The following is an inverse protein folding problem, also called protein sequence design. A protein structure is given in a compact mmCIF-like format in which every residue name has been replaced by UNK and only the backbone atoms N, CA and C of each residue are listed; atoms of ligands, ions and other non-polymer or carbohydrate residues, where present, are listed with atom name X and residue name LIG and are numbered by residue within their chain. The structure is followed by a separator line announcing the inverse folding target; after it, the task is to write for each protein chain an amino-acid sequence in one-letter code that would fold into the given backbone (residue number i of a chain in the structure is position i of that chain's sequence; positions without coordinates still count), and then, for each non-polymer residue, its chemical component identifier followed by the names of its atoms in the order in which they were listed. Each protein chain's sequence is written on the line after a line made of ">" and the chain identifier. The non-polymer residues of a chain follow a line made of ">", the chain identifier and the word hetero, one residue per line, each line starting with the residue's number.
data_IF_846249029794
#
_entry.id   IF_846249029794
#
_cell.length_a   1.000
_cell.length_b   1.000
_cell.length_c   1.000
_cell.angle_alpha   90.00
_cell.angle_beta   90.00
_cell.angle_gamma   90.00
#
_symmetry.space_group_name_H-M   'P 1'
#
loop_
_entity.id
_entity.type
_entity.pdbx_description
1 polymer ?
#
# COMPACT_ATOMS: atom_id res chain seq x y z
N UNK A 1 -0.86 -18.28 12.31
CA UNK A 1 -2.27 -17.73 13.89
C UNK A 1 -3.48 -19.18 14.05
N UNK A 2 -3.35 -19.38 12.35
CA UNK A 2 -4.47 -20.71 12.86
C UNK A 2 -3.66 -21.86 13.28
N UNK A 3 -3.18 -22.28 13.59
CA UNK A 3 -2.15 -23.31 14.35
C UNK A 3 -1.27 -24.51 13.24
N UNK A 4 -1.42 -23.70 12.21
CA UNK A 4 -0.60 -24.82 11.07
C UNK A 4 0.93 -23.63 11.09
N UNK A 5 1.89 -24.82 11.13
CA UNK A 5 3.25 -23.91 11.16
C UNK A 5 4.29 -24.42 10.38
N UNK A 6 4.64 -23.27 9.65
CA UNK A 6 4.99 -23.84 7.79
C UNK A 6 6.92 -23.90 8.44
N UNK A 7 7.04 -24.61 7.65
CA UNK A 7 8.21 -24.74 7.87
C UNK A 7 8.98 -23.68 7.08
N UNK A 8 10.55 -23.26 7.65
CA UNK A 8 11.23 -22.16 7.34
C UNK A 8 10.64 -20.82 7.07
N UNK A 9 9.18 -20.79 7.27
CA UNK A 9 8.25 -19.50 7.29
C UNK A 9 8.78 -18.07 8.56
N UNK A 10 9.33 -18.81 8.96
CA UNK A 10 9.97 -17.79 10.47
C UNK A 10 11.45 -17.97 10.68
N UNK A 11 12.38 -17.93 9.74
CA UNK A 11 13.80 -17.74 9.82
C UNK A 11 14.64 -16.53 9.55
N UNK A 12 15.74 -16.36 10.08
CA UNK A 12 16.71 -15.60 9.27
C UNK A 12 16.79 -14.69 8.29
N UNK A 13 17.57 -16.71 7.89
CA UNK A 13 17.45 -16.38 6.15
C UNK A 13 16.33 -15.90 5.47
N UNK A 14 15.12 -15.99 5.74
CA UNK A 14 13.72 -16.01 5.23
C UNK A 14 13.92 -13.98 5.38
N UNK A 15 14.41 -13.48 6.48
CA UNK A 15 14.18 -11.94 7.02
C UNK A 15 14.84 -11.19 5.90
N UNK A 16 16.32 -11.86 5.75
CA UNK A 16 17.79 -11.31 4.88
C UNK A 16 16.92 -10.89 3.65
N UNK A 17 16.72 -12.59 3.27
CA UNK A 17 16.14 -12.23 1.72
C UNK A 17 15.22 -11.49 1.91
N UNK A 18 14.44 -11.33 2.27
CA UNK A 18 12.50 -10.20 2.30
C UNK A 18 13.53 -8.79 2.49
N UNK A 19 14.47 -8.80 3.09
CA UNK A 19 14.63 -7.09 3.30
C UNK A 19 15.59 -6.76 1.60
N UNK A 20 16.49 -8.03 1.56
CA UNK A 20 17.07 -7.21 0.27
C UNK A 20 16.22 -7.23 -0.87
N UNK A 21 15.49 -8.58 -1.25
CA UNK A 21 14.31 -8.35 -2.35
C UNK A 21 13.42 -7.13 -2.32
N UNK A 22 13.18 -6.92 -1.22
CA UNK A 22 12.05 -5.85 -0.85
C UNK A 22 12.77 -4.56 -1.63
N UNK A 23 13.97 -4.05 -1.11
CA UNK A 23 14.43 -2.65 -1.50
C UNK A 23 15.17 -2.78 -2.96
N UNK A 24 15.48 -4.18 -3.87
CA UNK A 24 15.30 -4.11 -4.87
C UNK A 24 14.05 -4.11 -5.60
N UNK A 25 13.24 -4.39 -5.14
CA UNK A 25 11.29 -4.19 -5.86
C UNK A 25 11.42 -3.12 -5.86
N UNK A 26 11.21 -2.51 -5.00
CA UNK A 26 10.78 -0.78 -4.43
C UNK A 26 11.98 -0.18 -5.57
N UNK A 27 13.08 -0.01 -5.62
CA UNK A 27 14.17 0.70 -6.01
C UNK A 27 13.64 0.31 -7.54
N UNK A 28 13.64 -1.17 -7.87
CA UNK A 28 12.94 -1.02 -9.42
C UNK A 28 11.87 -0.55 -9.89
N UNK A 29 11.13 0.73 -9.47
CA UNK A 29 9.85 0.96 -9.78
C UNK A 29 8.35 -0.09 -10.05
N UNK A 30 8.85 -1.27 -9.64
CA UNK A 30 7.53 -2.28 -9.96
C UNK A 30 6.21 -1.42 -8.67
N UNK A 31 5.19 -1.56 -9.80
CA UNK A 31 3.95 -1.09 -9.14
C UNK A 31 3.13 -1.99 -7.49
N UNK A 32 4.22 -2.40 -6.75
CA UNK A 32 3.94 -2.98 -5.84
C UNK A 32 4.40 -2.50 -4.47
N UNK A 33 3.29 -2.94 -3.15
CA UNK A 33 3.74 -2.10 -2.28
C UNK A 33 4.86 -3.05 -0.95
N UNK A 34 5.05 -2.42 0.09
CA UNK A 34 6.15 -2.91 1.38
C UNK A 34 5.00 -3.65 2.43
N UNK A 35 3.98 -3.23 2.39
CA UNK A 35 3.23 -3.24 3.54
C UNK A 35 3.50 -4.74 3.84
N UNK A 36 2.77 -5.93 3.06
CA UNK A 36 2.45 -7.07 3.38
C UNK A 36 4.20 -8.10 3.72
N UNK A 37 5.26 -7.51 3.30
CA UNK A 37 6.06 -8.27 3.05
C UNK A 37 6.81 -7.39 4.76
N UNK A 38 6.38 -6.23 5.16
CA UNK A 38 7.07 -5.83 6.53
C UNK A 38 5.94 -6.21 7.13
N UNK A 39 4.94 -6.72 7.21
CA UNK A 39 4.01 -7.45 8.03
C UNK A 39 4.59 -8.76 8.65
N UNK A 40 5.04 -9.78 7.41
CA UNK A 40 6.07 -10.83 7.70
C UNK A 40 7.07 -10.58 8.18
N UNK A 41 8.28 -9.42 8.01
CA UNK A 41 9.41 -9.46 8.71
C UNK A 41 9.08 -9.04 10.31
N UNK A 42 8.02 -8.33 10.66
CA UNK A 42 7.57 -8.19 12.00
C UNK A 42 7.06 -9.12 12.93
N UNK A 43 6.73 -10.47 12.28
CA UNK A 43 6.13 -11.81 12.58
C UNK A 43 7.69 -12.33 12.91
N UNK A 44 8.81 -12.31 11.75
CA UNK A 44 9.69 -13.60 11.75
C UNK A 44 10.89 -12.46 13.18
N UNK A 45 10.96 -11.32 13.23
CA UNK A 45 11.63 -10.47 14.29
C UNK A 45 11.09 -10.92 15.60
N UNK A 46 9.59 -10.71 15.91
CA UNK A 46 9.18 -10.97 17.22
C UNK A 46 8.73 -12.85 17.62
N UNK A 47 9.22 -13.50 16.41
CA UNK A 47 9.28 -15.11 16.15
C UNK A 47 11.20 -15.29 16.95
N UNK A 48 11.96 -14.55 16.18
CA UNK A 48 13.36 -14.68 16.40
C UNK A 48 13.47 -14.22 18.20
N UNK A 49 12.89 -13.45 18.28
CA UNK A 49 12.89 -12.48 20.21
C UNK A 49 12.95 -13.63 20.91
N UNK A 50 11.76 -13.72 20.84
CA UNK A 50 10.64 -15.24 21.83
C UNK A 50 11.92 -16.20 21.64
N UNK A 51 12.51 -16.87 20.63
CA UNK A 51 13.81 -17.95 20.80
C UNK A 51 14.88 -17.76 21.09
N UNK A 52 15.36 -16.46 21.60
CA UNK A 52 16.47 -16.29 21.87
C UNK A 52 15.94 -15.65 23.16
N UNK A 53 14.91 -15.28 23.93
CA UNK A 53 14.32 -15.04 25.02
C UNK A 53 14.15 -16.87 25.72
N UNK A 54 13.43 -17.30 24.80
CA UNK A 54 13.43 -18.99 25.82
C UNK A 54 15.18 -19.28 25.65
N UNK A 55 15.71 -19.15 24.64
CA UNK A 55 17.27 -19.82 24.95
C UNK A 55 18.10 -19.03 25.84
N UNK A 56 17.70 -17.77 26.36
CA UNK A 56 18.67 -17.27 27.37
C UNK A 56 17.87 -17.21 28.67
N UNK A 57 16.43 -17.21 28.93
CA UNK A 57 16.02 -17.47 30.17
C UNK A 57 15.67 -18.92 29.73
N UNK A 58 16.02 -19.16 30.74
CA UNK A 58 15.06 -20.73 31.41
C UNK A 58 14.17 -20.67 32.02
N UNK A 59 12.76 -20.10 31.30
CA UNK A 59 11.69 -19.81 32.14
C UNK A 59 10.95 -20.83 31.28
N UNK A 60 10.06 -22.16 31.77
CA UNK A 60 8.66 -22.60 30.86
C UNK A 60 8.13 -21.42 30.82
N UNK A 61 7.78 -20.04 31.16
CA UNK A 61 7.10 -19.15 30.66
C UNK A 61 7.04 -19.07 29.04
N UNK A 62 8.17 -19.18 28.36
CA UNK A 62 8.20 -18.50 27.43
C UNK A 62 8.08 -19.95 26.46
N UNK A 63 7.67 -21.09 26.97
CA UNK A 63 7.87 -22.21 25.99
C UNK A 63 6.06 -22.51 25.09
N UNK A 64 5.04 -21.94 26.33
CA UNK A 64 3.35 -21.64 25.81
C UNK A 64 3.01 -20.92 24.38
N UNK A 65 3.02 -22.30 23.91
CA UNK A 65 2.19 -21.83 22.52
C UNK A 65 1.31 -20.73 22.36
N UNK A 66 0.31 -20.54 22.70
CA UNK A 66 -0.84 -19.69 23.24
C UNK A 66 0.24 -17.88 23.07
N UNK A 67 1.22 -18.05 24.03
CA UNK A 67 1.94 -16.98 24.31
C UNK A 67 3.02 -16.58 22.84
N UNK A 68 3.38 -17.43 22.22
CA UNK A 68 4.27 -17.26 20.99
C UNK A 68 2.93 -16.69 20.23
N UNK A 69 1.66 -17.21 19.55
CA UNK A 69 1.13 -16.31 18.72
C UNK A 69 0.59 -14.99 19.89
N UNK A 70 0.42 -14.65 20.75
CA UNK A 70 0.25 -13.18 20.99
C UNK A 70 1.50 -12.67 20.60
N UNK A 71 2.79 -13.17 20.92
CA UNK A 71 3.96 -12.29 20.45
C UNK A 71 4.35 -12.17 19.00
N UNK A 72 3.72 -13.61 18.28
CA UNK A 72 3.72 -13.04 16.32
C UNK A 72 2.40 -12.21 16.31
N UNK A 73 1.14 -11.83 16.83
CA UNK A 73 0.57 -10.73 16.35
C UNK A 73 0.89 -9.71 16.71
N UNK A 74 1.69 -9.54 17.86
CA UNK A 74 2.31 -7.98 18.05
C UNK A 74 3.47 -7.83 16.96
N UNK A 75 4.55 -8.83 16.65
CA UNK A 75 5.30 -8.16 15.56
C UNK A 75 4.48 -8.25 14.84
N UNK A 76 3.19 -8.89 14.13
CA UNK A 76 2.41 -8.06 12.57
C UNK A 76 1.97 -6.83 12.99
N UNK A 77 1.59 -6.80 14.14
CA UNK A 77 0.96 -5.21 14.41
C UNK A 77 2.50 -4.04 14.40
N UNK A 78 3.31 -4.30 14.59
CA UNK A 78 4.63 -3.43 14.66
C UNK A 78 4.88 -3.28 13.78
N UNK A 79 4.78 -4.93 12.18
CA UNK A 79 5.45 -4.62 11.11
C UNK A 79 4.36 -3.21 10.00
N UNK A 80 3.34 -3.30 10.37
CA UNK A 80 2.42 -2.34 9.74
C UNK A 80 2.51 -0.62 10.35
N UNK A 81 2.66 -0.71 11.58
CA UNK A 81 2.94 0.49 12.22
C UNK A 81 4.19 1.20 11.58
N UNK A 82 5.19 0.52 11.29
CA UNK A 82 6.86 0.84 10.82
C UNK A 82 6.24 1.06 9.21
N UNK A 83 5.21 0.41 8.77
CA UNK A 83 5.26 1.11 7.05
C UNK A 83 4.42 2.28 6.83
N UNK A 84 3.42 2.13 7.85
CA UNK A 84 2.40 3.80 7.96
C UNK A 84 3.29 4.54 8.55
N UNK A 85 3.60 4.71 9.73
CA UNK A 85 4.09 5.75 10.37
C UNK A 85 3.00 6.57 11.23
N UNK A 86 2.40 5.36 11.67
CA UNK A 86 0.80 6.21 12.18
C UNK A 86 0.71 5.30 13.73
N UNK A 87 0.91 5.10 14.63
CA UNK A 87 0.87 4.10 15.59
C UNK A 87 -0.38 4.49 16.23
N UNK A 88 -1.15 5.79 16.24
CA UNK A 88 -2.31 6.35 16.25
C UNK A 88 -2.59 7.65 14.85
N UNK A 89 -3.42 7.07 14.21
CA UNK A 89 -3.91 8.61 13.42
C UNK A 89 -3.33 9.89 13.98
N UNK A 90 -2.82 10.88 12.85
CA UNK A 90 -2.40 11.98 13.56
C UNK A 90 -3.43 12.93 13.80
N UNK A 91 -2.96 13.78 14.64
CA UNK A 91 -3.55 15.15 14.97
C UNK A 91 -5.01 15.07 16.06
N UNK A 92 -5.84 14.63 15.87
CA UNK A 92 -6.89 14.53 16.90
C UNK A 92 -8.08 13.46 17.62
N UNK A 93 -7.23 12.27 16.71
CA UNK A 93 -8.05 11.47 17.46
C UNK A 93 -7.24 10.06 17.91
N UNK A 94 -7.80 9.44 19.07
CA UNK A 94 -6.94 8.36 19.78
C UNK A 94 -7.47 7.25 19.14
N UNK A 95 -7.04 6.92 17.24
CA UNK A 95 -7.65 5.78 16.70
C UNK A 95 -6.10 5.29 16.15
N UNK A 96 -6.45 4.18 17.04
CA UNK A 96 -5.50 3.07 16.88
C UNK A 96 -5.35 2.10 15.72
N UNK A 97 -4.86 3.07 14.86
CA UNK A 97 -5.32 2.12 13.21
C UNK A 97 -4.30 1.04 12.37
N UNK A 98 -3.14 1.19 13.32
CA UNK A 98 -2.49 0.27 12.95
C UNK A 98 -2.27 -1.15 13.79
N UNK A 99 -3.08 -0.90 15.10
CA UNK A 99 -2.85 -2.35 15.81
C UNK A 99 -4.77 -2.60 15.18
N UNK A 100 -5.64 -2.15 15.18
CA UNK A 100 -7.10 -2.45 14.79
C UNK A 100 -6.66 -3.21 13.28
N UNK A 101 -6.09 -2.73 12.65
CA UNK A 101 -5.81 -3.63 11.20
C UNK A 101 -4.90 -5.09 11.44
N UNK A 102 -3.81 -4.68 11.98
CA UNK A 102 -3.43 -6.12 12.54
C UNK A 102 -4.19 -7.11 13.22
N UNK A 103 -4.96 -6.67 13.57
CA UNK A 103 -6.09 -7.57 14.66
C UNK A 103 -7.26 -8.78 13.73
N UNK A 104 -7.86 -7.16 12.77
CA UNK A 104 -8.82 -7.35 11.80
C UNK A 104 -8.48 -8.65 10.90
N UNK A 105 -7.31 -8.30 10.18
CA UNK A 105 -6.88 -9.03 9.31
C UNK A 105 -5.70 -10.70 9.60
N UNK A 106 -5.39 -10.25 11.20
CA UNK A 106 -4.49 -11.55 11.53
C UNK A 106 -5.45 -12.87 12.24
N UNK A 107 -6.67 -12.26 13.25
CA UNK A 107 -6.95 -13.30 13.92
C UNK A 107 -8.40 -12.88 14.31
N UNK A 108 -9.04 -14.38 14.67
CA UNK A 108 -10.51 -14.07 15.09
C UNK A 108 -10.71 -13.73 16.08
N UNK A 109 -9.68 -14.29 17.26
CA UNK A 109 -10.45 -13.92 18.57
C UNK A 109 -8.82 -13.54 18.76
N UNK A 110 -9.31 -12.15 19.84
CA UNK A 110 -7.94 -11.74 20.03
C UNK A 110 -7.68 -10.85 21.52
N UNK A 111 -7.05 -11.58 22.59
CA UNK A 111 -7.33 -11.02 24.07
C UNK A 111 -6.82 -9.33 24.51
N UNK A 112 -7.67 -8.88 25.24
CA UNK A 112 -7.68 -7.64 24.86
C UNK A 112 -6.38 -7.06 25.68
N UNK A 113 -5.83 -7.94 26.44
CA UNK A 113 -4.16 -7.79 27.10
C UNK A 113 -3.33 -7.70 25.86
N UNK A 114 -3.41 -8.23 24.92
CA UNK A 114 -2.16 -8.16 23.87
C UNK A 114 -2.66 -7.16 22.96
N UNK A 115 -4.13 -6.32 23.23
CA UNK A 115 -4.34 -4.99 22.41
C UNK A 115 -3.65 -3.77 23.21
N UNK A 116 -2.76 -3.48 24.50
CA UNK A 116 -2.50 -2.94 24.59
C UNK A 116 -0.58 -2.98 24.44
N UNK A 117 -0.79 -4.46 24.42
CA UNK A 117 1.02 -4.65 24.51
C UNK A 117 1.39 -4.29 22.84
N UNK A 118 0.44 -5.12 22.34
CA UNK A 118 0.83 -4.04 20.32
C UNK A 118 0.56 -2.45 20.43
N UNK A 119 -0.04 -2.05 21.12
CA UNK A 119 -0.51 -0.62 21.33
C UNK A 119 1.07 -0.21 21.54
N UNK A 120 1.11 -0.66 22.58
CA UNK A 120 2.84 0.41 23.15
C UNK A 120 3.77 -0.09 22.32
N UNK A 121 4.16 -1.76 21.81
CA UNK A 121 5.26 -1.81 20.67
C UNK A 121 4.99 -0.94 20.25
N UNK A 122 4.04 -0.47 18.88
CA UNK A 122 4.06 -0.02 17.64
C UNK A 122 4.30 1.46 18.23
N UNK A 123 3.99 1.97 19.29
CA UNK A 123 3.92 3.71 19.69
C UNK A 123 5.53 3.40 19.52
N UNK A 124 6.27 2.31 20.58
CA UNK A 124 7.37 2.77 20.37
C UNK A 124 8.17 2.71 18.85
N UNK A 125 7.94 1.76 18.27
CA UNK A 125 8.45 1.40 16.93
C UNK A 125 8.34 2.52 16.30
N UNK A 126 6.67 3.32 16.03
CA UNK A 126 6.85 4.42 15.03
C UNK A 126 7.29 5.75 15.76
N UNK A 127 7.69 5.52 16.97
CA UNK A 127 8.74 6.78 17.24
C UNK A 127 10.39 6.68 17.36
N UNK A 128 10.55 5.14 17.73
CA UNK A 128 12.27 5.29 16.70
C UNK A 128 12.23 5.56 15.27
N UNK A 129 11.36 5.08 14.76
CA UNK A 129 11.29 5.63 13.14
C UNK A 129 11.26 6.67 12.68
N UNK A 130 10.77 7.82 13.25
CA UNK A 130 10.66 9.04 13.28
C UNK A 130 11.92 9.60 13.36
N UNK A 131 12.12 8.88 14.61
CA UNK A 131 13.82 9.81 15.07
C UNK A 131 14.85 9.47 14.49
N UNK A 132 15.16 7.97 13.49
CA UNK A 132 15.76 7.64 12.99
C UNK A 132 15.79 8.26 11.56
N UNK A 133 14.55 8.89 10.92
CA UNK A 133 14.45 9.97 9.88
C UNK A 133 14.50 10.87 10.01
N UNK A 134 14.44 11.89 11.30
CA UNK A 134 15.57 12.85 11.62
C UNK A 134 16.35 13.51 11.72
N UNK A 135 16.95 12.08 12.18
CA UNK A 135 17.89 12.02 12.46
C UNK A 135 19.24 12.00 10.94
N UNK A 136 18.43 10.91 10.37
CA UNK A 136 19.21 10.33 8.67
C UNK A 136 19.18 11.24 7.62
N UNK A 137 17.80 11.99 7.44
CA UNK A 137 17.20 12.23 6.31
C UNK A 137 17.32 13.92 6.58
N UNK A 138 17.93 14.65 5.29
CA UNK A 138 17.85 16.24 5.32
C UNK A 138 16.85 16.48 5.46
N UNK A 139 16.45 17.55 6.90
CA UNK A 139 14.96 18.19 6.97
C UNK A 139 14.00 18.90 5.96
N UNK A 140 14.88 19.00 4.84
CA UNK A 140 14.14 19.78 3.54
C UNK A 140 13.18 18.62 3.03
N UNK A 141 13.54 16.99 2.87
CA UNK A 141 13.00 15.83 2.41
C UNK A 141 11.85 15.15 3.36
N UNK A 142 12.57 15.28 4.57
CA UNK A 142 11.99 13.94 6.28
C UNK A 142 10.09 14.85 5.99
N UNK A 143 10.25 16.02 6.20
CA UNK A 143 9.01 16.65 6.48
C UNK A 143 8.58 16.65 8.04
N UNK A 144 8.45 18.01 8.67
CA UNK A 144 8.37 17.89 10.01
C UNK A 144 7.30 16.62 10.29
N UNK A 145 7.62 16.38 11.60
CA UNK A 145 7.21 15.15 12.26
C UNK A 145 5.11 14.85 12.29
N UNK A 146 5.05 14.70 11.01
CA UNK A 146 3.48 14.48 10.34
C UNK A 146 3.25 13.12 9.65
N UNK A 147 1.97 12.42 9.59
CA UNK A 147 1.17 11.40 9.34
C UNK A 147 2.19 11.22 8.02
N UNK A 148 2.07 10.33 7.27
CA UNK A 148 2.07 10.05 5.54
C UNK A 148 0.66 10.13 5.06
N UNK A 149 0.64 11.14 4.23
CA UNK A 149 -0.90 11.70 3.49
C UNK A 149 -1.86 11.98 4.26
N UNK A 150 -1.33 13.87 5.42
CA UNK A 150 -1.88 14.89 5.62
C UNK A 150 -2.65 15.43 4.47
N UNK A 151 -3.97 15.56 4.48
CA UNK A 151 -4.91 16.27 3.95
C UNK A 151 -5.88 17.40 4.71
N UNK A 152 -5.66 18.55 4.23
CA UNK A 152 -6.48 19.89 4.50
C UNK A 152 -7.34 20.27 3.76
N UNK A 153 -8.44 19.86 4.47
CA UNK A 153 -9.87 19.93 4.19
C UNK A 153 -10.87 21.09 5.44
N UNK A 154 -11.56 22.29 4.54
CA UNK A 154 -12.36 22.97 5.73
C UNK A 154 -12.85 22.01 6.67
N UNK A 155 -14.30 22.63 7.70
CA UNK A 155 -14.49 21.68 8.71
C UNK A 155 -15.93 21.39 8.29
N UNK A 156 -16.44 22.13 7.47
CA UNK A 156 -17.88 22.09 6.49
C UNK A 156 -17.87 21.15 4.90
N UNK A 157 -17.05 19.92 4.84
CA UNK A 157 -16.61 19.29 3.76
C UNK A 157 -17.88 18.66 3.28
N UNK A 158 -19.00 18.44 3.63
CA UNK A 158 -20.17 17.24 3.75
C UNK A 158 -21.45 17.67 3.61
N UNK A 159 -22.40 18.22 2.85
CA UNK A 159 -23.66 17.55 2.89
C UNK A 159 -24.94 16.72 2.90
N UNK A 160 -25.47 16.89 3.86
CA UNK A 160 -26.23 15.21 4.08
C UNK A 160 -27.11 14.81 2.94
N UNK A 161 -27.61 15.63 1.49
CA UNK A 161 -27.53 15.39 0.00
C UNK A 161 -26.32 14.66 -0.63
N UNK A 162 -25.19 14.69 -0.27
CA UNK A 162 -23.98 13.69 -0.76
C UNK A 162 -23.95 12.42 -0.03
N UNK A 163 -24.44 12.58 0.68
CA UNK A 163 -24.30 10.82 1.42
C UNK A 163 -24.46 9.72 0.38
N UNK A 164 -26.03 9.97 0.19
CA UNK A 164 -26.20 8.73 -0.81
C UNK A 164 -25.64 8.59 -2.80
N UNK A 165 -24.46 9.47 -3.06
CA UNK A 165 -23.89 9.41 -3.35
C UNK A 165 -22.37 8.99 -2.97
N UNK A 166 -21.84 9.25 -2.21
CA UNK A 166 -20.81 7.97 -1.06
C UNK A 166 -21.12 6.51 -0.85
N UNK A 167 -22.65 6.88 -0.59
CA UNK A 167 -23.52 5.03 -0.62
C UNK A 167 -22.68 4.33 -1.94
N UNK A 168 -23.48 5.06 -2.89
CA UNK A 168 -23.21 4.84 -4.24
C UNK A 168 -21.97 4.41 -4.45
N UNK A 169 -21.03 5.24 -4.53
CA UNK A 169 -19.31 5.22 -4.92
C UNK A 169 -18.88 3.71 -3.83
N UNK A 170 -19.21 3.38 -2.39
CA UNK A 170 -19.30 2.70 -1.77
C UNK A 170 -19.33 1.29 -2.74
N UNK A 171 -20.39 0.92 -3.18
CA UNK A 171 -20.68 -0.07 -4.12
C UNK A 171 -20.18 -0.29 -5.11
N UNK A 172 -19.57 0.60 -5.99
CA UNK A 172 -19.02 0.50 -7.06
C UNK A 172 -17.64 0.47 -6.91
N UNK A 173 -16.96 0.65 -5.64
CA UNK A 173 -15.72 0.44 -5.15
C UNK A 173 -15.84 -1.40 -4.71
N UNK A 174 -16.53 -1.75 -4.01
CA UNK A 174 -17.06 -2.85 -3.17
C UNK A 174 -16.96 -3.81 -5.03
N UNK A 175 -17.87 -3.59 -5.69
CA UNK A 175 -18.06 -4.46 -7.10
C UNK A 175 -16.88 -4.36 -8.13
N UNK A 176 -15.80 -3.08 -8.07
CA UNK A 176 -15.05 -3.59 -8.52
C UNK A 176 -13.08 -4.00 -7.71
N UNK A 177 -13.77 -3.93 -6.60
CA UNK A 177 -12.97 -4.80 -5.83
C UNK A 177 -12.86 -6.18 -6.26
N UNK A 178 -13.96 -6.54 -5.39
CA UNK A 178 -14.44 -7.89 -6.47
C UNK A 178 -14.29 -8.64 -7.52
N UNK A 179 -14.08 -7.72 -8.64
CA UNK A 179 -13.95 -8.01 -9.61
C UNK A 179 -12.34 -8.44 -9.66
N UNK A 180 -11.55 -7.53 -9.12
CA UNK A 180 -9.89 -7.52 -9.20
C UNK A 180 -9.65 -8.51 -8.67
N UNK A 181 -10.06 -9.03 -7.28
CA UNK A 181 -10.48 -9.97 -6.71
C UNK A 181 -10.17 -11.43 -7.66
N UNK A 182 -11.38 -11.67 -8.39
CA UNK A 182 -11.94 -12.73 -8.94
C UNK A 182 -10.55 -12.83 -10.51
N UNK A 183 -10.03 -11.34 -10.86
CA UNK A 183 -9.15 -11.33 -11.82
C UNK A 183 -7.82 -11.38 -11.70
N UNK A 184 -7.94 -11.49 -10.84
CA UNK A 184 -6.29 -11.78 -10.01
C UNK A 184 -6.46 -13.47 -9.55
N UNK A 185 -7.73 -13.94 -9.00
CA UNK A 185 -7.29 -15.68 -9.12
C UNK A 185 -7.38 -16.08 -10.23
N UNK A 186 -8.00 -15.37 -11.55
CA UNK A 186 -7.65 -16.03 -12.76
C UNK A 186 -6.55 -16.07 -13.43
N UNK A 187 -6.06 -15.01 -13.32
CA UNK A 187 -5.28 -15.30 -13.36
C UNK A 187 -4.15 -16.12 -12.95
N UNK A 188 -3.87 -15.98 -11.70
CA UNK A 188 -3.05 -17.18 -10.65
C UNK A 188 -3.12 -18.61 -10.86
N UNK A 189 -4.57 -18.82 -11.59
CA UNK A 189 -4.96 -20.17 -12.12
C UNK A 189 -4.52 -20.39 -13.40
N UNK A 190 -4.98 -19.69 -14.16
CA UNK A 190 -4.50 -19.96 -15.36
C UNK A 190 -3.18 -19.96 -16.01
N UNK A 191 -2.08 -19.53 -15.03
CA UNK A 191 -0.31 -19.72 -14.74
C UNK A 191 0.01 -20.75 -14.33
N UNK A 192 -0.99 -21.22 -13.09
CA UNK A 192 -1.05 -22.71 -12.92
C UNK A 192 -1.08 -23.66 -13.88
N UNK A 193 -2.29 -24.05 -14.61
CA UNK A 193 -3.14 -24.68 -15.63
C UNK A 193 -2.47 -24.44 -16.57
N UNK A 194 -1.90 -23.25 -17.53
CA UNK A 194 -1.55 -23.67 -18.41
C UNK A 194 0.20 -24.28 -18.80
N UNK A 195 -0.03 -25.68 -19.25
CA UNK A 195 1.07 -25.94 -19.88
C UNK A 195 1.97 -25.53 -20.64
N UNK A 196 1.87 -24.79 -21.67
CA UNK A 196 2.91 -23.74 -21.93
C UNK A 196 3.44 -23.39 -21.32
N UNK A 197 2.97 -22.18 -20.14
CA UNK A 197 3.21 -21.49 -19.29
C UNK A 197 4.28 -21.82 -18.86
N UNK A 198 3.91 -23.48 -18.13
CA UNK A 198 4.98 -24.46 -17.28
C UNK A 198 6.27 -25.37 -18.48
N UNK A 199 6.19 -25.20 -19.46
CA UNK A 199 7.06 -25.49 -19.96
C UNK A 199 7.95 -24.42 -20.46
N UNK A 200 7.64 -22.61 -20.65
CA UNK A 200 8.45 -22.20 -20.61
C UNK A 200 9.06 -21.54 -19.22
N UNK A 201 8.13 -21.12 -18.23
CA UNK A 201 8.37 -20.70 -17.20
C UNK A 201 8.88 -21.58 -16.22
N UNK A 202 8.71 -22.72 -16.10
CA UNK A 202 8.80 -23.20 -14.92
C UNK A 202 10.22 -24.30 -14.36
N UNK A 203 11.19 -23.54 -15.11
CA UNK A 203 12.37 -23.61 -14.44
C UNK A 203 13.24 -22.50 -14.15
N UNK A 204 12.81 -21.36 -15.00
CA UNK A 204 13.19 -19.90 -14.14
C UNK A 204 12.32 -19.45 -14.32
N UNK A 205 11.85 -19.07 -12.46
CA UNK A 205 10.67 -18.04 -11.75
C UNK A 205 11.51 -16.57 -12.26
N UNK A 206 12.65 -16.53 -12.13
CA UNK A 206 13.64 -15.35 -12.55
C UNK A 206 13.50 -14.57 -14.07
N UNK A 207 13.33 -15.33 -14.79
CA UNK A 207 12.74 -15.19 -16.32
C UNK A 207 11.84 -14.73 -16.55
N UNK A 208 10.89 -15.02 -15.86
CA UNK A 208 9.44 -15.19 -15.67
C UNK A 208 9.00 -13.47 -15.35
N UNK A 209 9.81 -13.36 -14.33
CA UNK A 209 9.92 -11.70 -13.34
C UNK A 209 10.59 -11.09 -14.10
N UNK A 210 11.83 -10.83 -14.71
CA UNK A 210 12.04 -10.73 -15.54
C UNK A 210 11.71 -9.78 -16.44
N UNK A 211 11.36 -10.69 -17.62
CA UNK A 211 10.36 -10.39 -18.44
C UNK A 211 9.29 -9.57 -18.37
N UNK A 212 8.33 -9.26 -17.10
CA UNK A 212 7.48 -8.40 -16.39
C UNK A 212 7.83 -7.77 -16.33
N UNK A 213 8.31 -7.55 -15.45
CA UNK A 213 9.17 -6.48 -15.46
C UNK A 213 9.53 -5.13 -16.56
N UNK A 214 10.46 -5.92 -17.59
CA UNK A 214 10.50 -4.96 -18.80
C UNK A 214 9.26 -4.46 -19.85
N UNK A 215 8.30 -5.78 -19.39
CA UNK A 215 7.06 -4.98 -19.82
C UNK A 215 6.60 -3.85 -19.13
N UNK A 216 6.77 -3.96 -18.20
CA UNK A 216 6.08 -2.47 -16.58
C UNK A 216 7.16 -1.67 -17.31
N UNK A 217 8.32 -1.48 -17.30
CA UNK A 217 9.11 -0.45 -17.85
C UNK A 217 8.63 -0.01 -19.10
N UNK A 218 8.77 -0.61 -20.44
CA UNK A 218 7.99 -0.06 -21.70
C UNK A 218 6.84 0.34 -21.55
N UNK A 219 5.75 0.02 -20.57
CA UNK A 219 4.67 0.51 -20.58
C UNK A 219 4.89 1.97 -19.68
N UNK A 220 5.50 1.94 -18.55
CA UNK A 220 5.79 3.17 -17.83
C UNK A 220 6.27 4.05 -18.11
N UNK A 221 7.29 3.55 -19.58
CA UNK A 221 8.34 4.52 -20.39
C UNK A 221 7.65 6.04 -20.84
N UNK A 222 8.29 7.33 -19.46
CA UNK A 222 7.67 8.29 -19.38
C UNK A 222 7.26 9.23 -21.26
N UNK A 223 8.11 9.03 -22.11
CA UNK A 223 7.95 9.59 -22.98
C UNK A 223 7.21 8.60 -24.08
N UNK A 224 6.84 7.45 -24.10
CA UNK A 224 5.96 6.78 -24.81
C UNK A 224 4.48 6.48 -24.23
N UNK A 225 4.02 5.71 -23.68
CA UNK A 225 2.22 5.42 -23.04
C UNK A 225 2.43 6.05 -21.32
N UNK A 226 3.51 6.18 -20.90
CA UNK A 226 3.78 6.68 -19.86
C UNK A 226 3.48 8.26 -19.79
N UNK A 227 3.26 9.07 -20.63
CA UNK A 227 2.22 9.77 -20.68
C UNK A 227 1.28 10.18 -20.32
N UNK A 228 0.44 8.99 -20.85
CA UNK A 228 -1.17 8.96 -20.29
C UNK A 228 -1.58 8.55 -19.22
N UNK A 229 -0.29 7.85 -18.16
CA UNK A 229 -0.58 7.13 -17.08
C UNK A 229 0.50 7.50 -16.09
N UNK A 230 0.95 8.81 -16.06
CA UNK A 230 1.54 9.47 -15.04
C UNK A 230 3.17 8.56 -14.83
N UNK A 231 3.30 7.99 -15.38
CA UNK A 231 4.53 6.87 -15.37
C UNK A 231 5.67 7.22 -15.30
N UNK A 232 6.19 8.60 -14.81
CA UNK A 232 7.31 9.19 -14.52
C UNK A 232 6.93 9.31 -12.82
N UNK A 233 6.14 9.05 -12.18
CA UNK A 233 5.56 9.06 -10.66
C UNK A 233 5.74 8.17 -9.82
N UNK A 234 6.33 8.17 -8.73
CA UNK A 234 5.67 6.88 -7.86
C UNK A 234 4.46 6.88 -7.37
N UNK A 235 3.79 5.62 -6.99
CA UNK A 235 2.74 5.48 -6.71
C UNK A 235 2.20 6.47 -5.33
N UNK A 236 3.83 6.83 -4.29
CA UNK A 236 3.38 7.68 -3.52
C UNK A 236 2.83 9.03 -3.84
N UNK A 237 3.52 9.75 -4.66
CA UNK A 237 3.76 11.01 -5.43
C UNK A 237 1.89 11.05 -5.98
N UNK A 238 2.01 10.19 -7.03
CA UNK A 238 0.51 10.00 -7.59
C UNK A 238 -1.15 9.95 -6.61
N UNK A 239 -0.40 9.50 -5.51
CA UNK A 239 -1.82 9.36 -4.63
C UNK A 239 -1.99 10.69 -3.55
N UNK A 240 -0.42 11.31 -3.10
CA UNK A 240 -0.51 12.52 -2.83
C UNK A 240 -1.55 13.61 -3.90
N UNK A 241 -1.35 13.64 -4.86
CA UNK A 241 -1.98 14.29 -6.21
C UNK A 241 -3.72 13.96 -6.21
N UNK A 242 -4.07 12.71 -6.09
CA UNK A 242 -5.40 12.35 -6.01
C UNK A 242 -6.02 13.00 -4.21
N UNK A 243 -5.46 12.96 -3.40
CA UNK A 243 -5.74 13.42 -2.08
C UNK A 243 -5.79 15.12 -1.98
N UNK A 244 -5.72 15.92 -2.91
CA UNK A 244 -4.92 17.34 -2.95
C UNK A 244 -6.60 17.44 -2.93
N UNK A 245 -6.46 19.13 -2.20
CA UNK A 245 -8.19 19.91 -1.87
C UNK A 245 -7.70 20.85 -2.88
N UNK A 246 -7.85 20.45 -4.52
CA UNK A 246 -7.67 21.36 -5.12
C UNK A 246 -8.50 20.63 -6.41
N UNK A 247 -9.08 21.01 -7.61
CA UNK A 247 -9.79 20.18 -9.05
C UNK A 247 -8.96 20.45 -10.00
N UNK A 248 -8.73 19.10 -10.96
CA UNK A 248 -7.76 19.17 -11.69
C UNK A 248 -8.70 19.93 -12.94
N UNK A 249 -9.94 19.89 -13.34
CA UNK A 249 -10.83 19.88 -14.30
C UNK A 249 -10.94 21.72 -14.54
N UNK A 250 -11.16 22.17 -13.09
CA UNK A 250 -10.89 23.59 -12.79
C UNK A 250 -10.05 24.65 -13.18
N UNK A 251 -8.60 24.15 -13.24
CA UNK A 251 -7.52 24.16 -13.79
C UNK A 251 -7.87 25.84 -14.04
N UNK A 252 -7.01 26.84 -14.06
CA UNK A 252 -7.28 27.98 -14.69
C UNK A 252 -8.54 29.11 -14.74
N UNK A 253 -9.85 28.04 -14.43
CA UNK A 253 -10.95 28.77 -13.96
C UNK A 253 -11.45 29.32 -13.17
N UNK A 254 -11.13 28.63 -11.68
CA UNK A 254 -11.44 29.20 -10.78
C UNK A 254 -10.16 29.30 -9.89
N UNK A 255 -10.40 30.15 -8.47
CA UNK A 255 -9.39 29.72 -7.48
C UNK A 255 -9.22 28.53 -7.01
N UNK A 256 -10.17 27.26 -6.78
CA UNK A 256 -10.04 26.31 -6.57
C UNK A 256 -9.40 25.24 -7.30
N UNK A 257 -8.96 26.00 -8.55
CA UNK A 257 -8.26 24.86 -9.38
C UNK A 257 -6.39 24.04 -8.88
N UNK A 258 -6.09 23.21 -9.16
CA UNK A 258 -4.86 22.82 -8.53
C UNK A 258 -3.65 23.97 -9.15
N UNK A 259 -2.53 23.88 -8.42
CA UNK A 259 -1.30 24.47 -9.15
C UNK A 259 -0.78 23.96 -10.55
N UNK A 260 -0.47 24.67 -11.83
CA UNK A 260 0.25 24.33 -12.47
C UNK A 260 1.18 23.21 -13.13
N UNK A 261 2.35 23.14 -11.81
CA UNK A 261 3.26 22.21 -11.58
C UNK A 261 2.59 20.90 -11.66
N UNK A 262 1.43 20.78 -10.63
CA UNK A 262 0.88 19.32 -10.49
C UNK A 262 0.00 18.97 -11.45
N UNK A 263 -0.83 20.01 -12.05
CA UNK A 263 -1.39 19.28 -13.20
C UNK A 263 -0.78 18.95 -14.42
N UNK A 264 0.60 19.62 -14.65
CA UNK A 264 1.34 19.26 -15.76
C UNK A 264 1.87 17.70 -15.68
N UNK A 265 1.52 16.96 -14.37
CA UNK A 265 1.10 15.51 -14.00
C UNK A 265 0.34 14.76 -15.05
N UNK A 266 -0.61 15.14 -15.26
CA UNK A 266 -1.89 14.86 -15.48
C UNK A 266 -2.36 15.37 -16.95
N UNK A 267 -1.90 16.28 -17.64
CA UNK A 267 -2.27 16.68 -18.67
C UNK A 267 -0.60 16.05 -20.02
N UNK A 268 0.08 15.68 -19.30
CA UNK A 268 0.88 15.25 -20.30
C UNK A 268 2.18 15.90 -20.24
N UNK A 269 2.33 16.87 -19.42
CA UNK A 269 3.29 17.79 -19.23
C UNK A 269 2.91 19.24 -19.86
N UNK A 270 3.94 20.30 -19.69
CA UNK A 270 3.77 21.32 -20.07
C UNK A 270 2.89 22.18 -21.07
N UNK A 271 2.80 21.34 -21.92
CA UNK A 271 1.75 21.46 -23.33
C UNK A 271 0.68 21.50 -23.53
N UNK A 272 -0.02 20.79 -22.66
CA UNK A 272 -1.66 20.80 -22.07
C UNK A 272 -2.51 19.82 -22.90
N UNK A 273 -1.59 18.85 -23.74
CA UNK A 273 -2.27 18.27 -24.66
C UNK A 273 -3.40 17.39 -24.73
N UNK A 274 -3.65 16.89 -23.31
CA UNK A 274 -4.78 15.95 -22.76
C UNK A 274 -5.93 16.06 -21.84
N UNK A 275 -6.73 15.98 -21.67
CA UNK A 275 -8.10 16.13 -20.93
C UNK A 275 -7.29 15.41 -19.50
N UNK A 276 -7.64 16.11 -17.97
CA UNK A 276 -6.92 15.13 -16.90
C UNK A 276 -8.01 13.91 -16.73
N UNK A 277 -9.09 13.99 -17.08
CA UNK A 277 -10.29 12.51 -16.94
C UNK A 277 -9.72 11.50 -17.70
N UNK A 278 -9.26 11.85 -19.24
CA UNK A 278 -8.68 10.58 -19.96
C UNK A 278 -7.48 9.96 -19.58
N UNK A 279 -6.41 11.24 -18.72
CA UNK A 279 -5.19 10.37 -18.01
C UNK A 279 -6.01 9.47 -16.83
N UNK A 280 -6.26 9.98 -16.00
CA UNK A 280 -6.69 9.47 -14.75
C UNK A 280 -7.73 8.21 -15.47
N UNK A 281 -8.30 8.13 -16.38
CA UNK A 281 -9.12 7.17 -16.94
C UNK A 281 -8.30 5.78 -17.79
N UNK A 282 -6.92 6.45 -18.03
CA UNK A 282 -5.68 5.60 -18.69
C UNK A 282 -5.32 5.07 -17.43
N UNK A 283 -4.67 5.77 -16.42
CA UNK A 283 -4.25 5.24 -15.01
C UNK A 283 -4.80 3.82 -14.45
N UNK A 284 -6.12 4.70 -14.51
CA UNK A 284 -6.91 2.90 -13.49
C UNK A 284 -7.57 2.26 -14.26
N UNK A 285 -7.50 1.99 -15.32
CA UNK A 285 -7.55 0.87 -16.57
C UNK A 285 -6.34 0.22 -16.51
N UNK A 286 -5.20 0.92 -16.94
CA UNK A 286 -3.63 -0.32 -17.02
C UNK A 286 -3.17 -0.15 -15.39
N UNK A 287 -3.58 0.37 -14.61
CA UNK A 287 -2.74 0.05 -13.13
C UNK A 287 -3.58 -1.21 -12.49
N UNK A 288 -5.14 -1.43 -12.57
CA UNK A 288 -5.91 -2.33 -12.55
C UNK A 288 -5.20 -3.61 -12.97
N UNK A 289 -4.78 -3.71 -14.41
CA UNK A 289 -4.79 -4.95 -14.39
C UNK A 289 -3.57 -5.00 -14.39
N UNK A 290 -2.27 -4.68 -14.56
CA UNK A 290 -0.96 -4.71 -14.22
C UNK A 290 -0.71 -4.90 -12.81
N UNK A 291 -1.00 -4.07 -11.81
CA UNK A 291 -1.17 -4.95 -10.45
C UNK A 291 -1.47 -6.28 -10.35
N UNK A 292 -2.79 -6.46 -10.84
CA UNK A 292 -3.40 -7.87 -10.43
C UNK A 292 -2.12 -8.81 -11.05
N UNK A 293 -1.56 -8.26 -12.47
CA UNK A 293 -0.25 -9.12 -12.65
C UNK A 293 1.14 -9.31 -12.09
N UNK A 294 1.50 -8.27 -11.53
CA UNK A 294 2.97 -7.76 -10.45
C UNK A 294 2.75 -8.55 -9.64
N UNK A 295 1.05 -8.37 -8.85
CA UNK A 295 1.34 -9.58 -7.58
C UNK A 295 1.82 -10.62 -7.45
N UNK A 296 1.27 -11.31 -8.69
CA UNK A 296 1.65 -12.78 -9.36
C UNK A 296 2.71 -13.32 -9.15
N UNK A 297 3.54 -12.16 -8.97
CA UNK A 297 5.45 -12.32 -9.55
C UNK A 297 6.00 -13.04 -8.26
N UNK A 298 6.88 -13.76 -8.42
CA UNK A 298 7.85 -14.49 -7.98
C UNK A 298 9.09 -12.94 -7.16
N UNK A 299 7.92 -12.45 -6.09
CA UNK A 299 8.89 -11.33 -5.41
C UNK A 299 8.19 -11.23 -4.03
N UNK A 300 8.95 -10.92 -3.22
CA UNK A 300 8.19 -10.16 -2.22
C UNK A 300 7.73 -8.36 -2.25
N UNK A 301 6.45 -9.20 -2.84
CA UNK A 301 5.19 -7.91 -2.81
C UNK A 301 3.88 -7.45 -1.79
N UNK A 302 3.78 -6.78 -2.11
CA UNK A 302 2.63 -6.10 -1.08
C UNK A 302 0.97 -5.70 -1.71
N UNK A 303 0.11 -6.42 -1.39
CA UNK A 303 -1.02 -5.85 -2.46
C UNK A 303 -1.73 -4.40 -2.23
N UNK A 304 -1.58 -3.99 -1.16
CA UNK A 304 -2.64 -2.67 -0.41
C UNK A 304 -2.20 -1.21 -0.59
N UNK A 305 -0.93 -0.46 -0.87
CA UNK A 305 -1.07 0.11 -1.21
C UNK A 305 -0.94 -0.08 -2.58
N UNK A 306 -0.67 -0.23 -3.64
CA UNK A 306 -1.43 -0.27 -5.26
C UNK A 306 -2.93 -0.11 -5.08
N UNK A 307 -3.90 -1.46 -4.71
CA UNK A 307 -5.03 -1.32 -4.36
C UNK A 307 -5.72 0.48 -3.90
N UNK A 308 -5.07 0.61 -2.78
CA UNK A 308 -5.47 1.98 -2.14
C UNK A 308 -4.97 3.17 -3.21
N UNK A 309 -3.87 3.22 -3.83
CA UNK A 309 -3.58 4.09 -5.22
C UNK A 309 -4.99 3.88 -6.35
N UNK A 310 -5.19 3.18 -7.10
CA UNK A 310 -5.76 2.66 -7.74
C UNK A 310 -7.54 3.13 -7.18
N UNK A 311 -8.16 2.84 -6.00
CA UNK A 311 -9.23 3.17 -5.46
C UNK A 311 -9.20 4.80 -5.24
N UNK A 312 -7.97 5.59 -5.02
CA UNK A 312 -8.48 6.79 -4.55
C UNK A 312 -8.07 7.65 -5.99
N UNK A 313 -7.77 6.85 -7.40
CA UNK A 313 -7.80 7.20 -8.52
C UNK A 313 -9.41 7.21 -8.63
N UNK A 314 -9.87 5.97 -8.80
CA UNK A 314 -11.38 6.08 -9.17
C UNK A 314 -12.42 7.00 -8.07
N UNK A 315 -11.84 7.06 -7.11
CA UNK A 315 -12.81 7.91 -6.08
C UNK A 315 -12.42 9.62 -7.21
N UNK A 316 -11.59 9.20 -7.08
CA UNK A 316 -10.73 11.57 -7.82
C UNK A 316 -11.64 11.41 -8.87
N UNK A 317 -11.61 10.32 -9.88
CA UNK A 317 -12.07 10.56 -11.15
C UNK A 317 -13.85 10.78 -10.98
N UNK A 318 -14.53 10.25 -10.03
CA UNK A 318 -16.12 10.17 -9.86
C UNK A 318 -15.95 11.57 -9.58
N UNK A 319 -15.34 12.35 -8.53
CA UNK A 319 -15.66 13.45 -8.15
C UNK A 319 -15.41 14.50 -9.01
N UNK A 320 -14.38 14.57 -9.69
CA UNK A 320 -14.08 15.16 -11.24
C UNK A 320 -14.93 15.23 -11.91
N UNK A 321 -15.66 14.40 -12.50
CA UNK A 321 -16.64 14.17 -13.21
C UNK A 321 -18.38 14.92 -12.40
N UNK A 322 -18.62 14.57 -10.88
CA UNK A 322 -19.36 15.55 -11.02
C UNK A 322 -19.33 17.06 -10.18
N UNK A 323 -18.16 17.29 -10.23
CA UNK A 323 -17.36 18.46 -10.28
C UNK A 323 -17.69 19.64 -11.43
N UNK A 324 -17.68 18.99 -12.06
CA UNK A 324 -18.18 19.39 -14.00
C UNK A 324 -19.53 19.67 -13.53
N UNK A 325 -20.02 19.28 -13.37
CA UNK A 325 -22.10 19.13 -12.91
C UNK A 325 -22.84 19.47 -12.62
N UNK A 326 -21.77 20.36 -11.16
CA UNK A 326 -22.48 21.18 -10.20
C UNK A 326 -21.16 22.54 -9.87
N UNK A 327 -21.45 23.14 -9.80
CA UNK A 327 -20.76 24.52 -9.11
C UNK A 327 -20.26 24.08 -7.84
N UNK A 328 -18.74 23.77 -8.01
CA UNK A 328 -18.19 23.33 -7.01
C UNK A 328 -17.55 24.97 -5.93
#
# INVERSE_FOLDING_TARGET
>A
MHGFVLKNYLTLKTLIAKIVGLTLTLGGGMPVGKEGPFVHMGAIVASLLNKATAACQYNAFFSNEGRHMEMLSSGCAVGIACTFSAPAGARNQNRVVAVLYGIESTSKYFAVKNYWRSFFATTCAALIFRFAIAAIVPQHIAGTITAYYQTNFPNEVFLIEEIPFFALLGVLCGLTGAAFIWLHRRISVFKKRNRAYRAIFGNSPIAFTSLFAMCVAILTYPEGFGRYIAGQFTFRETLADFLANCSFTLANVSSHGCPPEMIAHWTGGTSGEFHPLLTLFCYFAVYYVLVAICVGLYLPAGIFVPCFVIGACGGRMIGEVSCQNRVC
#
